data_IF_095921002259
#
_entry.id   IF_095921002259
#
_cell.length_a   1.000
_cell.length_b   1.000
_cell.length_c   1.000
_cell.angle_alpha   90.00
_cell.angle_beta   90.00
_cell.angle_gamma   90.00
#
_symmetry.space_group_name_H-M   'P 1'
#
loop_
_entity.id
_entity.type
_entity.pdbx_description
1 polymer ?
#
# COMPACT_ATOMS: atom_id res chain seq x y z
N UNK A 1 -18.11 -11.02 -7.23
CA UNK A 1 -17.28 -11.02 -7.52
C UNK A 1 -16.23 -11.06 -6.46
N UNK A 2 -15.02 -11.70 -6.31
CA UNK A 2 -14.55 -11.61 -4.97
C UNK A 2 -13.00 -11.20 -5.46
N UNK A 3 -12.63 -9.64 -4.87
CA UNK A 3 -11.41 -9.39 -5.11
C UNK A 3 -10.44 -10.12 -4.24
N UNK A 4 -8.99 -10.50 -4.48
CA UNK A 4 -7.74 -10.91 -3.77
C UNK A 4 -7.29 -9.97 -2.96
N UNK A 5 -7.19 -10.24 -1.30
CA UNK A 5 -6.28 -8.99 -0.56
C UNK A 5 -5.16 -9.16 -0.38
N UNK A 6 -3.97 -8.86 -0.68
CA UNK A 6 -2.69 -9.29 -0.14
C UNK A 6 -2.39 -8.56 0.95
N UNK A 7 -1.27 -8.77 1.86
CA UNK A 7 -0.66 -8.11 2.97
C UNK A 7 0.71 -8.50 3.31
N UNK A 8 1.53 -7.79 3.41
CA UNK A 8 3.32 -8.08 3.48
C UNK A 8 2.94 -9.00 4.65
N UNK A 9 2.62 -9.26 5.61
CA UNK A 9 2.54 -9.47 7.28
C UNK A 9 1.35 -10.78 7.45
N UNK A 10 0.73 -11.46 6.43
CA UNK A 10 -0.18 -11.96 6.13
C UNK A 10 0.20 -13.31 5.05
N UNK A 11 0.73 -12.61 3.80
CA UNK A 11 1.27 -13.49 2.80
C UNK A 11 1.87 -12.74 1.43
N UNK A 12 2.54 -12.53 1.55
CA UNK A 12 3.08 -11.71 -0.17
C UNK A 12 3.75 -12.07 -0.97
N UNK A 13 3.60 -12.89 -2.33
CA UNK A 13 4.40 -13.36 -3.55
C UNK A 13 5.01 -12.60 -3.99
N UNK A 14 6.21 -12.27 -4.23
CA UNK A 14 7.46 -11.58 -4.63
C UNK A 14 6.56 -10.87 -6.20
N UNK A 15 6.33 -11.58 -6.72
CA UNK A 15 5.74 -10.85 -8.30
C UNK A 15 4.49 -9.47 -7.57
N UNK A 16 3.76 -9.91 -7.17
CA UNK A 16 2.64 -9.18 -6.77
C UNK A 16 3.14 -7.66 -5.98
N UNK A 17 3.87 -8.08 -5.07
CA UNK A 17 5.20 -7.19 -4.21
C UNK A 17 5.88 -6.23 -4.93
N UNK A 18 6.20 -6.51 -6.00
CA UNK A 18 7.27 -6.04 -6.98
C UNK A 18 6.34 -4.70 -7.03
N UNK A 19 7.97 -3.46 -7.01
CA UNK A 19 7.79 -2.34 -7.49
C UNK A 19 7.36 -1.86 -8.54
N UNK A 20 6.55 -1.22 -8.70
CA UNK A 20 5.93 -0.84 -10.47
C UNK A 20 7.32 0.41 -11.18
N UNK A 21 8.63 0.82 -10.15
CA UNK A 21 9.02 1.90 -10.21
C UNK A 21 8.90 3.21 -10.41
N UNK A 22 8.92 3.99 -10.59
CA UNK A 22 8.44 5.66 -10.87
C UNK A 22 7.47 6.06 -11.44
N UNK A 23 6.15 6.12 -10.65
CA UNK A 23 5.10 6.24 -10.80
C UNK A 23 4.42 7.53 -10.78
N UNK A 24 3.44 8.16 -12.01
CA UNK A 24 3.09 9.81 -12.00
C UNK A 24 1.74 9.30 -11.39
N UNK A 25 1.54 10.36 -10.33
CA UNK A 25 0.34 10.22 -9.32
C UNK A 25 -0.63 11.23 -9.93
N UNK A 26 -2.02 11.08 -9.47
CA UNK A 26 -3.08 12.05 -9.92
C UNK A 26 -3.83 11.75 -8.21
N UNK A 27 -3.77 12.85 -7.38
CA UNK A 27 -4.54 12.75 -6.44
C UNK A 27 -5.77 13.57 -6.23
N UNK A 28 -6.45 12.05 -5.65
CA UNK A 28 -8.00 12.64 -5.38
C UNK A 28 -8.43 13.70 -4.70
N UNK A 29 -9.80 14.37 -4.73
CA UNK A 29 -9.41 15.35 -4.05
C UNK A 29 -9.92 15.27 -2.27
N UNK A 30 -10.45 14.06 -2.65
CA UNK A 30 -10.13 13.37 -0.91
C UNK A 30 -8.86 13.16 -0.65
N UNK A 31 -8.29 12.61 -1.18
CA UNK A 31 -6.70 12.33 -0.71
C UNK A 31 -5.80 13.92 -0.29
N UNK A 32 -6.34 14.68 -1.30
CA UNK A 32 -5.59 15.81 -0.73
C UNK A 32 -6.35 16.48 0.08
N UNK A 33 -7.46 16.41 0.80
CA UNK A 33 -8.34 16.30 1.50
C UNK A 33 -7.60 16.00 3.09
N UNK A 34 -7.41 14.91 3.06
CA UNK A 34 -7.06 14.01 4.36
C UNK A 34 -5.19 14.08 4.00
N UNK A 35 -4.64 14.44 3.38
CA UNK A 35 -3.30 15.28 3.25
C UNK A 35 -3.21 16.31 4.72
N UNK A 36 -4.13 17.48 4.51
CA UNK A 36 -4.16 18.36 4.59
C UNK A 36 -4.61 18.32 5.74
N UNK A 37 -5.76 17.44 6.68
CA UNK A 37 -6.57 17.54 8.01
C UNK A 37 -5.52 16.17 8.81
N UNK A 38 -4.64 15.51 8.24
CA UNK A 38 -4.04 14.82 9.27
C UNK A 38 -3.45 14.60 10.71
N UNK A 39 -3.79 13.68 11.06
CA UNK A 39 -3.47 13.81 12.76
C UNK A 39 -1.98 14.07 13.21
N UNK A 40 -1.54 13.90 12.25
CA UNK A 40 0.33 14.29 12.60
C UNK A 40 0.60 15.69 11.39
N UNK A 41 -0.43 16.86 11.17
CA UNK A 41 -0.66 17.81 10.98
C UNK A 41 -0.38 17.98 9.22
N UNK A 42 -0.31 19.13 8.13
CA UNK A 42 -0.28 19.04 7.20
C UNK A 42 0.70 18.27 6.49
N UNK A 43 0.53 17.51 5.41
CA UNK A 43 1.24 16.69 4.69
C UNK A 43 1.43 16.26 2.94
N UNK A 44 0.50 17.87 2.88
CA UNK A 44 0.38 18.30 1.15
C UNK A 44 1.77 18.67 0.85
N UNK A 45 2.95 19.01 1.54
CA UNK A 45 3.86 18.89 1.30
C UNK A 45 4.75 17.77 0.83
N UNK A 46 4.29 16.70 1.07
CA UNK A 46 4.86 15.56 0.00
C UNK A 46 4.18 14.92 -0.60
N UNK A 47 2.87 15.33 -1.00
CA UNK A 47 2.35 15.16 -2.27
C UNK A 47 2.68 15.56 -3.73
N UNK A 48 4.06 14.85 -3.93
CA UNK A 48 4.62 14.75 -5.48
C UNK A 48 3.74 14.42 -6.92
N UNK A 49 4.09 15.13 -8.14
CA UNK A 49 3.50 14.31 -8.77
C UNK A 49 4.11 13.07 -10.00
N UNK A 50 5.04 12.80 -9.17
CA UNK A 50 6.18 11.52 -9.03
C UNK A 50 6.74 10.88 -8.08
N UNK A 51 6.35 9.80 -7.76
CA UNK A 51 6.80 8.96 -6.74
C UNK A 51 7.69 7.75 -7.12
N UNK A 52 8.91 7.26 -6.85
CA UNK A 52 9.15 5.86 -6.87
C UNK A 52 9.02 5.16 -5.62
N UNK A 53 8.31 4.17 -6.22
CA UNK A 53 7.63 2.85 -5.48
C UNK A 53 8.92 1.85 -5.41
N UNK A 54 10.32 2.17 -5.85
CA UNK A 54 11.38 1.42 -5.31
C UNK A 54 12.08 1.79 -4.14
N UNK A 55 11.54 2.69 -3.53
CA UNK A 55 11.65 3.24 -2.40
C UNK A 55 10.70 3.03 -1.19
N UNK A 56 9.65 2.37 -1.73
CA UNK A 56 8.49 2.12 -0.50
C UNK A 56 8.59 1.26 -0.38
N UNK A 57 7.62 1.01 0.63
CA UNK A 57 6.98 -0.09 1.82
C UNK A 57 5.91 -0.29 0.72
N UNK A 58 5.61 -1.48 0.03
CA UNK A 58 4.65 -2.20 -0.64
C UNK A 58 3.55 -2.97 0.80
N UNK A 59 2.62 -2.40 1.75
CA UNK A 59 2.25 -3.19 2.30
C UNK A 59 0.65 -3.99 2.16
N UNK A 60 -0.01 -3.25 1.13
CA UNK A 60 -1.32 -4.48 0.80
C UNK A 60 -1.54 -4.24 -0.62
N UNK A 61 -1.99 -5.56 -1.36
CA UNK A 61 -1.94 -5.43 -2.64
C UNK A 61 -3.25 -5.79 -2.90
N UNK A 62 -4.41 -5.24 -3.81
CA UNK A 62 -5.47 -5.57 -4.31
C UNK A 62 -5.50 -6.09 -5.81
N UNK A 63 -6.33 -7.31 -5.91
CA UNK A 63 -5.53 -8.10 -7.84
C UNK A 63 -7.38 -8.08 -7.53
N UNK A 64 -7.94 -7.73 -9.15
CA UNK A 64 -9.64 -7.57 -9.03
C UNK A 64 -9.85 -9.28 -9.79
N UNK A 65 -10.78 -9.35 -10.20
CA UNK A 65 -11.40 -10.35 -10.90
C UNK A 65 -10.60 -11.50 -11.45
N UNK A 66 -9.47 -10.73 -12.63
CA UNK A 66 -8.52 -11.35 -13.75
C UNK A 66 -7.38 -12.01 -13.18
N UNK A 67 -7.47 -10.90 -11.61
CA UNK A 67 -6.00 -11.21 -11.37
C UNK A 67 -5.57 -10.28 -11.73
N UNK A 68 -5.53 -8.84 -12.16
CA UNK A 68 -4.99 -7.99 -12.37
C UNK A 68 -4.43 -7.11 -11.28
N UNK A 69 -3.68 -6.22 -10.67
CA UNK A 69 -3.62 -5.42 -9.57
C UNK A 69 -4.02 -4.71 -10.18
N UNK A 70 -5.53 -4.29 -9.03
CA UNK A 70 -5.99 -2.77 -9.18
C UNK A 70 -5.62 -1.87 -8.07
N UNK A 71 -5.13 -1.87 -7.07
CA UNK A 71 -4.83 -1.25 -5.98
C UNK A 71 -3.20 -1.43 -5.34
N UNK A 72 -2.56 -0.81 -4.86
CA UNK A 72 -1.32 -0.83 -4.49
C UNK A 72 -1.63 0.10 -2.72
N UNK A 73 -1.21 -0.36 -1.64
CA UNK A 73 -1.05 0.66 -0.26
C UNK A 73 0.51 0.55 -0.09
N UNK A 74 1.13 1.62 0.07
CA UNK A 74 2.44 1.91 0.09
C UNK A 74 2.82 3.17 1.13
N UNK A 75 3.92 2.61 1.90
CA UNK A 75 4.60 3.15 3.09
C UNK A 75 5.35 4.19 2.11
N UNK A 76 5.79 5.24 2.22
CA UNK A 76 6.85 6.38 2.15
C UNK A 76 7.76 6.73 3.41
N UNK A 77 8.86 6.90 3.56
CA UNK A 77 9.56 7.48 4.71
C UNK A 77 9.19 8.87 3.63
N UNK A 78 9.06 9.96 5.13
CA UNK A 78 8.86 11.16 4.47
C UNK A 78 9.71 12.24 5.92
N UNK A 79 9.97 11.54 7.08
CA UNK A 79 10.25 12.29 7.59
C UNK A 79 11.15 10.93 9.23
N UNK A 80 11.56 11.31 9.94
CA UNK A 80 12.82 10.67 10.50
C UNK A 80 11.30 9.50 11.23
N UNK A 81 10.67 9.63 11.98
CA UNK A 81 9.21 9.11 12.55
C UNK A 81 8.17 8.76 11.86
N UNK A 82 7.89 9.25 10.65
CA UNK A 82 6.81 9.79 9.74
C UNK A 82 6.88 8.91 8.85
N UNK A 83 6.23 7.82 8.45
CA UNK A 83 5.81 7.89 6.51
C UNK A 83 4.39 8.41 6.20
N UNK A 84 4.53 8.57 4.70
CA UNK A 84 3.27 8.89 4.44
C UNK A 84 2.73 7.39 3.48
N UNK A 85 1.43 7.24 3.84
CA UNK A 85 0.87 6.06 3.00
C UNK A 85 0.10 6.54 2.14
N UNK A 86 -0.15 5.61 0.96
CA UNK A 86 -0.57 6.37 -0.01
C UNK A 86 -1.37 4.92 -1.06
N UNK A 87 -2.88 5.31 -1.19
CA UNK A 87 -3.30 3.93 -1.84
C UNK A 87 -3.22 4.27 -2.89
N UNK A 88 -2.73 4.03 -4.28
CA UNK A 88 -2.70 4.03 -5.54
C UNK A 88 -3.29 2.99 -6.08
N UNK A 89 -4.31 3.26 -7.49
CA UNK A 89 -4.12 2.52 -8.70
C UNK A 89 -3.12 2.44 -9.72
N UNK A 90 -3.33 1.36 -10.01
CA UNK A 90 -2.46 0.98 -11.62
C UNK A 90 -2.19 1.96 -12.32
N UNK A 91 -3.35 3.08 -12.21
CA UNK A 91 -3.22 4.32 -13.23
C UNK A 91 -2.30 5.42 -12.73
N UNK A 92 -2.02 5.19 -11.57
CA UNK A 92 -1.40 6.10 -10.84
C UNK A 92 -2.37 6.99 -9.78
N UNK A 93 -3.62 6.65 -10.23
CA UNK A 93 -4.64 7.42 -9.19
C UNK A 93 -4.95 7.05 -7.85
N UNK A 94 -4.47 7.83 -6.76
CA UNK A 94 -4.19 8.09 -5.38
C UNK A 94 -5.67 8.31 -4.81
N UNK A 95 -6.26 7.22 -4.45
CA UNK A 95 -7.28 7.19 -3.77
C UNK A 95 -7.43 8.36 -2.24
N UNK A 96 -6.46 7.97 -1.74
CA UNK A 96 -6.83 8.73 -0.02
C UNK A 96 -4.80 8.65 0.28
N UNK A 97 -4.77 9.32 0.79
CA UNK A 97 -3.43 9.38 2.38
C UNK A 97 -3.57 9.60 3.55
N UNK A 98 -2.55 9.18 4.20
CA UNK A 98 -2.64 9.77 5.67
C UNK A 98 -1.04 9.39 6.35
N UNK A 99 -1.06 10.08 7.39
CA UNK A 99 0.25 9.98 8.19
C UNK A 99 -0.01 8.54 8.94
N UNK A 100 1.35 7.97 9.17
CA UNK A 100 1.66 7.07 10.35
C UNK A 100 3.07 6.98 10.95
N UNK A 101 2.79 6.39 11.98
CA UNK A 101 4.02 6.17 12.42
C UNK A 101 5.03 5.04 12.03
N UNK A 102 6.69 5.04 11.75
CA UNK A 102 7.50 4.20 11.11
C UNK A 102 7.02 3.10 12.21
N UNK A 103 7.15 3.17 13.60
CA UNK A 103 6.69 1.81 14.48
C UNK A 103 5.32 1.20 14.37
N UNK A 104 4.35 1.73 13.80
CA UNK A 104 3.06 1.18 14.05
C UNK A 104 3.09 -0.51 13.41
N UNK A 105 2.82 -1.01 13.98
CA UNK A 105 2.74 -2.25 13.75
C UNK A 105 1.48 -2.96 13.57
N UNK A 106 0.49 -1.92 12.54
CA UNK A 106 -0.74 -2.55 12.47
C UNK A 106 -1.55 -3.84 13.41
N UNK A 107 -1.75 -3.33 14.78
CA UNK A 107 -2.27 -4.08 15.57
C UNK A 107 -3.94 -4.15 15.86
N UNK A 108 -4.52 -3.75 14.32
CA UNK A 108 -5.69 -4.14 14.35
C UNK A 108 -6.11 -4.75 12.98
N UNK A 109 -4.85 -5.50 12.18
CA UNK A 109 -5.05 -5.68 11.20
C UNK A 109 -6.23 -6.99 11.35
N UNK A 110 -7.44 -7.16 10.73
CA UNK A 110 -8.25 -8.40 10.02
C UNK A 110 -7.42 -9.18 9.02
N UNK A 111 -6.82 -9.87 9.85
CA UNK A 111 -5.57 -11.14 8.68
C UNK A 111 -6.94 -11.85 8.05
N UNK A 112 -8.17 -12.30 8.58
CA UNK A 112 -9.08 -12.84 7.93
C UNK A 112 -9.41 -12.07 6.32
N UNK A 113 -9.26 -11.44 6.35
CA UNK A 113 -9.79 -10.49 4.92
C UNK A 113 -8.59 -10.29 3.87
N UNK A 114 -7.14 -11.55 4.13
CA UNK A 114 -6.28 -11.32 3.43
C UNK A 114 -5.93 -12.86 2.94
N UNK A 115 -5.72 -13.19 1.36
CA UNK A 115 -5.05 -13.91 1.48
C UNK A 115 -4.17 -14.65 2.15
N UNK A 116 -4.42 -16.02 2.16
CA UNK A 116 -3.54 -16.92 3.64
C UNK A 116 -2.35 -17.68 2.43
N UNK A 117 -0.95 -17.86 2.95
CA UNK A 117 -0.18 -18.81 2.32
C UNK A 117 -0.51 -20.08 1.79
N UNK A 118 0.21 -20.36 0.49
CA UNK A 118 -0.33 -21.96 0.35
C UNK A 118 0.55 -22.92 1.67
N UNK A 119 -1.04 -23.84 2.14
CA UNK A 119 -0.35 -25.24 3.27
C UNK A 119 0.76 -25.60 2.22
N UNK A 120 2.26 -25.45 2.90
CA UNK A 120 2.91 -26.28 2.14
C UNK A 120 2.54 -27.91 2.93
N UNK A 121 2.56 -28.73 1.46
CA UNK A 121 2.68 -30.09 1.31
C UNK A 121 3.79 -30.47 1.95
N UNK A 122 3.98 -30.96 3.13
CA UNK A 122 5.39 -31.68 3.54
C UNK A 122 5.65 -32.90 2.73
N UNK A 123 5.99 -32.97 1.43
CA UNK A 123 7.14 -34.09 0.94
C UNK A 123 7.98 -34.37 2.02
N UNK A 124 7.31 -35.39 2.34
CA UNK A 124 8.26 -36.64 3.16
C UNK A 124 8.90 -37.35 1.94
N UNK A 125 10.29 -36.92 2.28
CA UNK A 125 11.32 -37.95 1.61
C UNK A 125 11.33 -38.65 1.88
#
# INVERSE_FOLDING_TARGET
MTTKLYHKDVYAPDVIFRSPGVVRLRYSRHAQYAACDDRYGDLSRYLTPYMDFDEAEIVEVELDVEGQISKRVARFQVDEDLVLVVVAQTDGFVRTVWGNLISDRHSTLDRRKYVQPPRRVLVCA
#
